data_IF_685335366431
#
_entry.id   IF_685335366431
#
_cell.length_a   1.000
_cell.length_b   1.000
_cell.length_c   1.000
_cell.angle_alpha   90.00
_cell.angle_beta   90.00
_cell.angle_gamma   90.00
#
_symmetry.space_group_name_H-M   'P 1'
#
loop_
_entity.id
_entity.type
_entity.pdbx_description
1 polymer ?
#
# COMPACT_ATOMS: atom_id res chain seq x y z
N UNK A 1 20.78 -19.53 7.26
CA UNK A 1 20.12 -18.42 6.77
C UNK A 1 19.51 -17.15 7.50
N UNK A 2 19.89 -17.67 8.67
CA UNK A 2 18.91 -17.10 10.38
C UNK A 2 20.00 -16.25 10.89
N UNK A 3 20.55 -15.44 10.53
CA UNK A 3 22.11 -14.89 11.17
C UNK A 3 21.83 -13.36 10.43
N UNK A 4 21.49 -13.22 9.76
CA UNK A 4 21.32 -11.82 8.77
C UNK A 4 20.25 -10.54 9.53
N UNK A 5 19.33 -11.30 9.99
CA UNK A 5 17.91 -10.10 10.23
C UNK A 5 18.53 -9.66 11.93
N UNK A 6 19.41 -9.89 12.68
CA UNK A 6 19.59 -9.05 13.89
C UNK A 6 20.64 -7.95 13.25
N UNK A 7 20.99 -7.95 12.64
CA UNK A 7 22.16 -6.57 12.28
C UNK A 7 22.13 -5.34 11.50
N UNK A 8 20.89 -5.51 10.93
CA UNK A 8 20.04 -4.05 10.21
C UNK A 8 19.48 -3.34 10.40
N UNK A 9 19.38 -3.01 11.78
CA UNK A 9 18.70 -1.39 12.59
C UNK A 9 19.99 -1.02 12.30
N UNK A 10 20.49 -1.28 11.34
CA UNK A 10 21.87 0.12 11.55
C UNK A 10 22.15 0.78 10.15
N UNK A 11 21.73 1.71 10.47
CA UNK A 11 22.70 3.20 9.44
C UNK A 11 21.29 4.32 8.77
N UNK A 12 21.29 4.95 9.66
CA UNK A 12 20.86 6.34 9.26
C UNK A 12 21.16 7.54 10.09
N UNK A 13 22.29 7.85 11.15
CA UNK A 13 22.77 8.34 11.51
C UNK A 13 23.73 9.38 10.85
N UNK A 14 23.38 10.59 10.79
CA UNK A 14 23.98 11.76 11.23
C UNK A 14 23.75 12.22 12.03
N UNK A 15 24.47 11.97 12.86
CA UNK A 15 25.05 13.09 13.60
C UNK A 15 25.16 14.57 13.64
N UNK A 16 24.43 15.22 13.82
CA UNK A 16 24.16 17.12 14.47
C UNK A 16 24.06 17.05 15.74
N UNK A 17 25.08 16.76 16.48
CA UNK A 17 25.16 17.42 17.78
C UNK A 17 25.11 18.80 17.88
N UNK A 18 24.05 20.18 17.57
CA UNK A 18 24.61 21.50 17.86
C UNK A 18 24.80 21.99 19.84
N UNK A 19 25.47 22.06 19.63
CA UNK A 19 26.19 22.57 21.23
C UNK A 19 25.42 24.28 20.86
N UNK A 20 23.89 24.65 21.29
CA UNK A 20 24.05 25.82 21.91
C UNK A 20 24.36 26.50 23.03
N UNK A 21 25.67 27.02 22.94
CA UNK A 21 25.92 27.23 23.95
C UNK A 21 25.13 28.91 24.36
N UNK A 22 24.47 28.83 25.77
CA UNK A 22 23.82 29.78 25.54
C UNK A 22 24.80 31.13 26.73
N UNK A 23 24.43 31.60 25.86
CA UNK A 23 25.62 33.00 26.74
C UNK A 23 24.32 33.34 27.10
N UNK A 24 24.53 33.46 28.80
CA UNK A 24 23.50 34.54 29.41
C UNK A 24 24.35 35.71 29.78
N UNK A 25 23.62 36.90 28.85
CA UNK A 25 23.60 38.29 29.49
C UNK A 25 22.68 38.35 30.37
N UNK A 26 23.00 38.87 31.33
CA UNK A 26 22.48 39.50 32.95
C UNK A 26 21.02 39.43 32.75
N UNK A 27 19.29 39.22 32.94
CA UNK A 27 18.60 39.61 33.42
C UNK A 27 17.82 38.86 34.31
N UNK A 28 17.66 39.32 35.36
CA UNK A 28 17.23 38.51 36.58
C UNK A 28 15.82 37.82 36.16
N UNK A 29 15.22 36.59 35.63
CA UNK A 29 14.38 35.95 36.02
C UNK A 29 14.78 34.62 36.45
N UNK A 30 14.54 34.22 37.56
CA UNK A 30 14.09 33.46 38.64
C UNK A 30 14.58 31.48 37.88
N UNK A 31 15.64 31.42 37.25
CA UNK A 31 16.36 30.37 37.13
C UNK A 31 17.37 29.85 38.25
N UNK A 32 17.27 29.02 39.16
CA UNK A 32 17.83 28.49 40.00
C UNK A 32 19.23 27.83 38.83
N UNK A 33 20.52 28.13 39.29
CA UNK A 33 21.61 27.60 38.39
C UNK A 33 21.55 26.42 39.09
N UNK A 34 22.33 25.34 37.75
CA UNK A 34 21.97 24.00 38.03
C UNK A 34 23.15 23.55 38.95
N UNK A 35 22.45 22.63 39.97
CA UNK A 35 23.65 22.25 40.73
C UNK A 35 25.49 21.87 40.25
N UNK A 36 26.19 21.91 40.35
CA UNK A 36 27.43 21.14 40.35
C UNK A 36 27.68 20.23 39.71
N UNK A 37 27.99 19.67 38.36
CA UNK A 37 28.52 18.45 37.99
C UNK A 37 26.83 17.82 37.72
N UNK A 38 26.05 18.89 36.96
CA UNK A 38 25.16 18.42 36.58
C UNK A 38 24.66 19.43 34.81
N UNK A 39 24.27 18.58 33.85
CA UNK A 39 24.10 19.39 32.46
C UNK A 39 22.34 18.98 32.16
N UNK A 40 21.68 19.89 31.05
CA UNK A 40 20.69 19.68 30.95
C UNK A 40 20.22 18.70 29.77
N UNK A 41 19.14 18.10 29.37
CA UNK A 41 19.41 17.25 27.99
C UNK A 41 17.98 17.38 27.58
N UNK A 42 17.53 17.78 26.72
CA UNK A 42 16.27 17.33 26.04
C UNK A 42 16.16 16.25 24.97
N UNK A 43 15.28 15.32 24.56
CA UNK A 43 14.98 14.59 23.51
C UNK A 43 14.27 14.78 22.71
N UNK A 44 14.74 14.67 21.26
CA UNK A 44 13.97 15.44 20.03
C UNK A 44 13.59 14.28 19.28
N UNK A 45 12.04 14.37 19.13
CA UNK A 45 12.00 13.85 17.46
C UNK A 45 11.46 15.09 16.46
N UNK A 46 12.11 14.55 15.34
CA UNK A 46 12.26 15.26 13.77
C UNK A 46 11.50 14.43 12.39
N UNK A 47 10.22 14.89 12.36
CA UNK A 47 9.82 13.69 11.09
C UNK A 47 10.56 14.51 9.72
N UNK A 48 11.03 13.12 8.62
CA UNK A 48 12.05 13.05 8.04
C UNK A 48 10.94 13.39 6.77
N UNK A 49 10.93 15.08 6.30
CA UNK A 49 9.97 15.12 5.32
C UNK A 49 9.48 14.27 3.71
N UNK A 50 10.39 13.01 3.62
CA UNK A 50 10.53 12.34 2.81
C UNK A 50 8.79 11.37 3.07
N UNK A 51 8.54 11.27 3.83
CA UNK A 51 7.41 10.22 4.54
C UNK A 51 6.06 10.78 5.42
N UNK A 52 4.79 10.59 4.94
CA UNK A 52 3.46 11.12 4.94
C UNK A 52 2.69 10.25 6.04
N UNK A 53 3.37 10.08 6.79
CA UNK A 53 2.30 9.38 8.26
C UNK A 53 2.15 9.48 9.25
N UNK A 54 1.10 10.47 10.12
CA UNK A 54 1.22 10.46 11.58
C UNK A 54 1.34 10.13 12.79
N UNK A 55 2.67 9.49 12.77
CA UNK A 55 3.32 8.80 13.94
C UNK A 55 3.25 9.74 14.96
N UNK A 56 3.70 11.19 15.08
CA UNK A 56 4.15 12.11 16.35
C UNK A 56 2.88 12.59 16.65
N UNK A 57 1.20 12.70 16.10
CA UNK A 57 0.77 12.92 16.38
C UNK A 57 -0.33 12.30 17.78
N UNK A 58 -0.05 10.76 17.78
CA UNK A 58 -0.24 9.98 19.26
C UNK A 58 0.54 9.95 20.14
N UNK A 59 1.98 10.80 19.92
CA UNK A 59 2.97 10.25 21.32
C UNK A 59 3.27 11.52 22.05
N UNK A 60 2.76 11.32 23.24
CA UNK A 60 2.54 12.77 24.18
C UNK A 60 3.44 12.66 25.06
N UNK A 61 4.24 11.19 25.58
CA UNK A 61 5.17 11.00 26.28
C UNK A 61 5.87 9.96 26.01
N UNK A 62 7.03 9.97 26.59
CA UNK A 62 8.90 9.88 26.45
C UNK A 62 9.18 9.02 27.90
N UNK A 63 9.39 7.26 27.53
CA UNK A 63 9.98 6.98 28.80
C UNK A 63 11.56 6.66 27.84
N UNK A 64 12.80 6.75 28.44
CA UNK A 64 14.35 6.85 28.10
C UNK A 64 14.67 6.11 28.96
N UNK A 65 15.85 4.94 28.35
CA UNK A 65 16.57 3.92 29.61
C UNK A 65 18.00 4.65 28.97
N UNK A 66 18.77 4.54 29.92
CA UNK A 66 20.26 5.78 29.47
C UNK A 66 21.22 4.24 30.16
N UNK A 67 22.51 4.24 29.81
CA UNK A 67 23.53 3.21 30.00
C UNK A 67 24.55 4.42 30.42
N UNK A 68 25.62 4.40 31.68
CA UNK A 68 26.75 5.10 32.01
C UNK A 68 27.03 3.78 33.25
N UNK A 69 28.59 3.74 32.57
CA UNK A 69 29.55 3.15 33.12
C UNK A 69 28.71 1.12 33.36
N UNK A 70 28.15 0.86 32.29
CA UNK A 70 27.47 -0.51 32.37
C UNK A 70 26.31 -0.65 33.63
N UNK A 71 26.06 -0.02 33.82
CA UNK A 71 24.68 0.81 34.76
C UNK A 71 23.41 1.02 34.49
N UNK A 72 22.60 0.43 33.33
CA UNK A 72 21.19 1.13 33.31
C UNK A 72 20.24 2.04 34.24
N UNK A 73 20.02 2.98 33.60
CA UNK A 73 18.96 3.80 34.57
C UNK A 73 17.95 4.25 33.57
N UNK A 74 16.39 3.72 33.59
CA UNK A 74 15.80 4.26 33.08
C UNK A 74 15.43 5.38 34.01
N UNK A 75 14.85 6.69 32.83
CA UNK A 75 14.15 8.23 33.06
C UNK A 75 12.84 8.28 33.47
N UNK A 76 12.67 9.34 34.80
CA UNK A 76 10.82 8.82 34.87
C UNK A 76 10.44 9.53 33.20
N UNK A 77 8.88 9.57 33.28
CA UNK A 77 8.11 9.52 32.00
C UNK A 77 8.18 11.09 31.81
N UNK A 78 8.35 11.45 30.78
CA UNK A 78 8.87 12.86 30.12
C UNK A 78 7.73 13.45 29.01
N UNK A 79 7.21 14.70 29.37
CA UNK A 79 5.80 14.85 28.57
C UNK A 79 6.37 15.55 27.25
N UNK A 80 6.04 15.03 26.21
CA UNK A 80 6.54 15.82 25.01
C UNK A 80 5.69 17.00 24.39
N UNK A 81 6.23 17.96 23.82
CA UNK A 81 5.17 19.29 23.50
C UNK A 81 6.00 19.74 21.84
N UNK A 82 5.32 19.45 21.11
CA UNK A 82 5.38 20.07 19.60
C UNK A 82 4.64 20.16 18.65
N UNK A 83 4.26 19.94 17.18
CA UNK A 83 3.70 19.07 16.84
C UNK A 83 3.98 18.06 15.53
N UNK A 84 2.82 17.41 14.65
CA UNK A 84 3.29 16.52 14.19
C UNK A 84 4.74 16.65 12.94
N UNK A 85 5.39 17.63 12.55
CA UNK A 85 6.90 17.92 12.62
C UNK A 85 8.15 17.36 13.12
N UNK A 86 7.39 17.58 14.84
CA UNK A 86 8.94 17.41 15.32
C UNK A 86 8.29 17.89 16.63
N UNK A 87 8.61 16.93 17.79
CA UNK A 87 8.16 16.44 19.46
C UNK A 87 9.19 16.93 20.00
N UNK A 88 9.45 18.05 20.92
CA UNK A 88 10.59 17.33 21.77
C UNK A 88 10.59 17.30 23.52
N UNK A 89 10.66 16.72 24.25
CA UNK A 89 10.64 16.52 25.35
C UNK A 89 11.25 18.27 26.26
N UNK A 90 10.72 17.60 27.53
CA UNK A 90 10.99 18.78 28.48
C UNK A 90 12.55 18.41 28.69
N UNK A 91 13.26 19.50 29.57
CA UNK A 91 14.59 19.00 29.70
C UNK A 91 14.45 18.43 31.05
N UNK A 92 15.19 17.39 31.13
CA UNK A 92 16.02 16.77 32.18
C UNK A 92 17.09 16.70 32.59
N UNK A 93 17.69 16.64 34.09
CA UNK A 93 18.81 16.88 34.54
C UNK A 93 19.69 15.88 35.08
N UNK A 94 20.43 15.32 34.19
CA UNK A 94 21.27 14.71 34.44
C UNK A 94 22.84 14.35 35.09
N UNK A 95 23.84 14.29 35.34
CA UNK A 95 25.15 13.92 35.98
C UNK A 95 25.97 14.32 34.47
N UNK A 96 27.01 14.97 34.90
CA UNK A 96 28.05 14.58 34.09
C UNK A 96 28.93 13.31 33.11
N UNK A 97 29.25 13.23 32.53
CA UNK A 97 29.27 12.43 31.84
C UNK A 97 28.97 11.55 30.51
N UNK A 98 29.45 10.40 29.79
CA UNK A 98 29.23 9.71 28.35
C UNK A 98 28.15 9.28 29.17
N UNK A 99 26.63 9.13 28.18
CA UNK A 99 25.48 8.27 28.42
C UNK A 99 25.40 7.28 27.02
N UNK A 100 25.04 5.70 27.35
CA UNK A 100 24.20 5.73 25.87
C UNK A 100 22.89 5.16 26.12
N UNK A 101 22.10 6.37 25.08
CA UNK A 101 20.58 5.85 24.61
C UNK A 101 20.44 4.40 24.45
N UNK A 102 19.83 3.63 25.61
CA UNK A 102 20.15 2.26 24.80
C UNK A 102 18.45 1.66 24.34
N UNK A 103 17.33 2.50 24.94
CA UNK A 103 16.19 2.53 24.52
C UNK A 103 15.12 3.51 25.04
N UNK A 104 13.84 3.48 24.02
CA UNK A 104 12.65 4.48 24.92
C UNK A 104 11.53 3.76 24.32
N UNK A 105 10.90 4.11 24.71
CA UNK A 105 9.07 3.82 24.86
C UNK A 105 8.12 5.03 25.01
N UNK A 106 7.90 5.18 23.98
CA UNK A 106 6.65 6.60 23.54
C UNK A 106 5.12 5.75 24.51
N UNK A 107 4.41 7.19 24.54
CA UNK A 107 3.16 6.53 24.98
C UNK A 107 2.09 7.51 24.28
N UNK A 108 0.75 7.24 24.23
CA UNK A 108 -0.02 8.90 23.57
C UNK A 108 -0.84 9.07 24.61
N UNK A 109 -1.67 9.92 25.01
CA UNK A 109 -2.47 10.77 25.68
C UNK A 109 -2.88 10.03 26.83
N UNK A 110 -3.71 8.74 26.88
CA UNK A 110 -4.12 7.66 27.79
C UNK A 110 -2.85 6.83 27.75
N UNK A 111 -1.51 6.86 27.99
CA UNK A 111 -0.85 6.24 28.53
C UNK A 111 -0.97 4.60 27.87
N UNK A 112 -1.46 4.78 26.83
CA UNK A 112 -1.33 3.38 25.78
C UNK A 112 0.18 3.46 24.94
N UNK A 113 1.28 2.66 25.62
CA UNK A 113 2.24 2.73 24.83
C UNK A 113 2.18 2.26 22.97
N UNK A 114 2.81 3.16 22.32
CA UNK A 114 2.37 3.38 20.72
C UNK A 114 3.38 3.70 20.06
N UNK A 115 5.08 3.12 21.15
CA UNK A 115 6.08 2.70 20.12
C UNK A 115 7.24 2.57 21.21
N UNK A 116 8.51 1.64 20.98
CA UNK A 116 8.90 1.07 21.64
C UNK A 116 10.47 0.92 20.52
N UNK A 117 11.91 1.43 20.45
CA UNK A 117 12.67 0.90 20.00
C UNK A 117 13.86 1.10 20.98
N UNK A 118 14.85 -0.26 20.28
CA UNK A 118 15.84 -0.19 21.15
C UNK A 118 16.73 0.36 20.36
N UNK A 119 18.03 1.35 20.77
CA UNK A 119 18.85 1.48 20.15
C UNK A 119 20.07 1.26 19.84
N UNK A 120 21.13 1.28 19.09
CA UNK A 120 22.64 0.71 18.88
C UNK A 120 23.46 1.14 19.58
N UNK A 121 24.86 0.34 19.57
CA UNK A 121 25.73 1.11 20.42
C UNK A 121 26.63 2.60 20.41
N UNK A 122 26.12 2.94 18.82
CA UNK A 122 26.57 4.26 18.82
C UNK A 122 25.61 5.43 19.23
N UNK A 123 24.65 5.19 19.87
CA UNK A 123 23.46 6.33 20.12
C UNK A 123 24.60 6.83 21.73
N UNK A 124 25.18 7.73 21.31
CA UNK A 124 25.96 8.35 23.08
C UNK A 124 25.43 9.97 22.87
N UNK A 125 25.43 10.03 24.11
CA UNK A 125 24.97 11.38 24.74
C UNK A 125 26.34 12.01 25.59
N UNK A 126 26.39 12.83 25.97
CA UNK A 126 27.71 13.35 26.59
C UNK A 126 27.19 14.39 27.09
N UNK A 127 27.21 14.52 28.87
CA UNK A 127 26.32 15.94 29.68
C UNK A 127 27.66 16.83 30.37
N UNK A 128 27.58 17.71 29.99
CA UNK A 128 28.57 18.48 30.61
C UNK A 128 27.98 19.57 31.07
N UNK A 129 28.55 19.77 32.44
CA UNK A 129 28.17 20.79 33.48
C UNK A 129 27.50 22.22 32.57
N UNK A 130 26.59 22.56 32.99
CA UNK A 130 25.63 23.89 32.38
C UNK A 130 25.37 23.69 30.71
N UNK A 131 25.80 22.64 30.24
CA UNK A 131 25.18 23.11 29.56
C UNK A 131 23.77 22.50 29.11
N UNK A 132 23.17 22.84 28.37
CA UNK A 132 21.95 22.28 27.35
C UNK A 132 21.83 21.45 26.33
N UNK A 133 21.93 20.23 26.13
CA UNK A 133 22.19 19.68 24.70
C UNK A 133 20.65 18.49 24.71
N UNK A 134 20.46 18.91 23.45
CA UNK A 134 19.54 17.81 22.47
C UNK A 134 20.12 16.32 22.10
N UNK A 135 19.41 15.66 22.43
CA UNK A 135 19.22 14.27 22.11
C UNK A 135 18.22 14.17 20.67
N UNK A 136 19.20 13.65 19.48
CA UNK A 136 17.98 13.20 18.59
C UNK A 136 17.78 12.18 18.17
N UNK A 137 16.83 11.48 18.35
CA UNK A 137 16.24 10.15 18.31
C UNK A 137 16.15 10.10 16.92
N UNK A 138 17.32 8.96 16.39
CA UNK A 138 17.19 8.42 14.69
C UNK A 138 15.96 8.07 14.56
N UNK A 139 15.09 8.37 13.49
CA UNK A 139 13.50 8.40 13.15
C UNK A 139 13.84 7.08 12.13
N UNK A 140 14.40 6.21 12.63
CA UNK A 140 13.79 4.65 12.06
C UNK A 140 12.51 4.34 12.73
N UNK A 141 11.82 5.58 13.36
CA UNK A 141 10.23 5.00 14.66
C UNK A 141 9.61 4.37 13.63
N UNK A 142 9.52 4.49 11.92
CA UNK A 142 8.75 4.01 11.03
C UNK A 142 8.05 2.37 10.93
N UNK A 143 9.13 1.96 11.55
CA UNK A 143 9.12 0.44 10.98
C UNK A 143 8.10 -0.16 12.18
N UNK A 144 7.89 0.10 13.04
CA UNK A 144 7.29 -1.16 14.12
C UNK A 144 6.46 -0.04 13.91
N UNK A 145 5.91 0.70 13.73
CA UNK A 145 4.63 1.18 14.11
C UNK A 145 3.29 0.73 12.36
N UNK A 146 4.33 1.25 11.53
CA UNK A 146 3.87 0.77 10.06
C UNK A 146 3.56 -0.83 10.21
N UNK A 147 4.59 -1.55 10.66
CA UNK A 147 4.19 -3.29 10.69
C UNK A 147 3.26 -3.39 11.75
N UNK A 148 2.95 -2.70 12.48
CA UNK A 148 1.99 -2.99 13.57
C UNK A 148 0.51 -2.74 12.91
N UNK A 149 0.78 -1.50 12.35
CA UNK A 149 -0.63 -0.95 12.06
C UNK A 149 -1.37 -1.79 10.38
N UNK A 150 -0.29 -2.05 9.63
CA UNK A 150 -0.20 -2.62 8.41
C UNK A 150 -0.89 -4.28 8.84
N UNK A 151 -0.04 -4.69 9.67
CA UNK A 151 -0.59 -6.21 10.95
C UNK A 151 -2.09 -5.98 11.07
N UNK A 152 -2.31 -4.64 12.11
CA UNK A 152 -3.90 -5.17 12.64
C UNK A 152 -4.34 -5.06 11.89
N UNK A 153 -4.84 -4.14 10.50
CA UNK A 153 -5.38 -3.99 9.10
C UNK A 153 -5.39 -5.71 8.63
N UNK A 154 -4.50 -6.45 8.55
CA UNK A 154 -4.08 -7.48 8.00
C UNK A 154 -5.39 -8.67 8.73
N UNK A 155 -5.33 -8.64 10.38
CA UNK A 155 -5.96 -8.90 10.96
C UNK A 155 -7.51 -8.86 11.17
N UNK A 156 -7.68 -7.82 10.82
CA UNK A 156 -8.98 -7.75 10.69
C UNK A 156 -9.71 -7.97 8.86
N UNK A 157 -8.64 -8.00 8.12
CA UNK A 157 -9.19 -8.64 6.70
C UNK A 157 -9.09 -10.54 7.38
N UNK A 158 -8.27 -10.77 8.07
CA UNK A 158 -8.39 -12.30 7.94
C UNK A 158 -9.69 -12.72 9.03
N UNK A 159 -10.35 -11.78 9.79
CA UNK A 159 -11.43 -11.93 10.95
C UNK A 159 -12.36 -12.10 10.05
N UNK A 160 -12.62 -11.00 8.92
CA UNK A 160 -13.80 -10.63 8.00
C UNK A 160 -13.39 -11.80 7.42
N UNK A 161 -12.13 -12.06 6.75
CA UNK A 161 -12.74 -13.43 5.35
C UNK A 161 -12.69 -14.32 6.22
N UNK A 162 -12.50 -15.17 7.29
CA UNK A 162 -12.29 -16.25 7.85
C UNK A 162 -12.90 -16.42 8.91
N UNK A 163 -13.09 -15.09 9.85
CA UNK A 163 -13.99 -15.49 11.11
C UNK A 163 -12.85 -15.49 12.27
N UNK A 164 -13.05 -15.20 13.55
CA UNK A 164 -12.17 -14.83 14.75
C UNK A 164 -11.42 -15.69 15.32
N UNK A 165 -11.07 -16.69 14.24
CA UNK A 165 -10.99 -17.91 14.68
C UNK A 165 -9.21 -17.67 14.24
N UNK A 166 -8.23 -17.82 14.48
CA UNK A 166 -7.17 -17.49 14.31
C UNK A 166 -6.38 -18.64 13.86
N UNK A 167 -6.93 -19.98 14.18
CA UNK A 167 -6.40 -21.41 13.17
C UNK A 167 -6.94 -21.41 12.41
N UNK A 168 -7.40 -20.74 11.82
CA UNK A 168 -8.09 -20.83 10.49
C UNK A 168 -6.95 -19.73 9.35
N UNK A 169 -6.81 -18.86 10.03
CA UNK A 169 -5.70 -17.31 9.65
C UNK A 169 -4.60 -18.28 8.73
N UNK A 170 -3.89 -17.65 7.52
CA UNK A 170 -3.02 -18.22 6.93
C UNK A 170 -1.67 -17.74 7.81
N UNK A 171 -0.80 -19.21 7.96
CA UNK A 171 0.09 -19.34 8.94
C UNK A 171 1.38 -18.62 8.97
N UNK A 172 1.56 -17.64 8.26
CA UNK A 172 2.14 -16.53 8.05
C UNK A 172 2.03 -15.58 8.61
N UNK A 173 0.51 -15.31 8.96
CA UNK A 173 -0.08 -13.93 8.71
C UNK A 173 -1.30 -13.96 10.69
N UNK A 174 -0.04 -15.25 11.11
CA UNK A 174 -0.71 -15.18 12.83
C UNK A 174 0.43 -14.43 13.68
N UNK A 175 -0.18 -14.21 15.00
CA UNK A 175 0.30 -13.25 15.83
C UNK A 175 1.47 -13.80 16.09
N UNK A 176 1.98 -15.16 16.48
CA UNK A 176 3.12 -15.65 16.65
C UNK A 176 4.46 -15.18 15.62
N UNK A 177 3.86 -14.43 14.28
CA UNK A 177 5.09 -14.46 13.14
C UNK A 177 5.13 -12.92 13.26
N UNK A 178 6.32 -11.90 13.78
CA UNK A 178 6.30 -10.88 13.87
C UNK A 178 6.95 -10.18 12.64
N UNK A 179 7.52 -10.96 11.94
CA UNK A 179 8.00 -10.48 10.54
C UNK A 179 7.25 -10.33 9.13
N UNK A 180 6.32 -9.78 9.04
CA UNK A 180 5.67 -9.18 7.59
C UNK A 180 6.24 -9.83 6.41
N UNK A 181 7.45 -9.51 6.18
CA UNK A 181 8.24 -9.38 4.76
C UNK A 181 8.24 -11.59 4.81
N UNK A 182 7.86 -11.87 5.91
CA UNK A 182 7.44 -13.48 5.90
C UNK A 182 6.34 -14.01 5.25
N UNK A 183 5.23 -13.08 5.44
CA UNK A 183 3.80 -13.54 5.04
C UNK A 183 3.64 -14.01 3.59
N UNK A 184 3.08 -14.63 3.57
CA UNK A 184 2.79 -15.32 2.24
C UNK A 184 1.78 -14.21 2.04
N UNK A 185 1.95 -14.23 -0.05
CA UNK A 185 0.89 -13.59 -0.25
C UNK A 185 0.75 -11.78 -0.26
N UNK A 186 1.66 -11.04 0.01
CA UNK A 186 1.82 -9.49 0.55
C UNK A 186 3.00 -9.81 -0.36
N UNK A 187 3.02 -8.22 -1.27
CA UNK A 187 3.90 -7.89 -2.05
C UNK A 187 4.38 -6.54 -1.51
N UNK A 188 5.60 -5.94 -0.98
CA UNK A 188 5.58 -5.00 -0.14
C UNK A 188 6.84 -3.87 -0.93
N UNK A 189 6.63 -2.55 -0.99
CA UNK A 189 7.62 -1.84 -1.79
C UNK A 189 8.92 -1.28 -0.39
N UNK A 190 10.12 -1.76 -0.67
CA UNK A 190 11.14 -1.32 0.05
C UNK A 190 11.72 -0.48 -0.29
N UNK A 191 12.47 0.18 0.59
CA UNK A 191 13.03 1.50 0.47
C UNK A 191 14.72 0.87 0.33
N UNK A 192 15.73 1.60 -0.03
CA UNK A 192 17.37 1.52 -0.64
C UNK A 192 17.63 0.62 0.86
N UNK A 193 17.32 0.42 2.06
CA UNK A 193 18.22 -0.12 3.11
C UNK A 193 17.34 -1.77 3.38
N UNK A 194 16.18 -1.77 2.49
CA UNK A 194 15.43 -3.05 2.54
C UNK A 194 14.02 -3.19 3.31
N UNK A 195 13.72 -1.80 3.86
CA UNK A 195 12.89 -1.72 5.16
C UNK A 195 11.45 -2.09 3.92
N UNK A 196 10.31 -2.24 5.07
CA UNK A 196 8.84 -1.83 4.28
C UNK A 196 8.37 -0.41 4.38
N UNK A 197 7.97 -0.06 3.07
CA UNK A 197 7.91 1.49 2.76
C UNK A 197 6.46 1.38 3.26
N UNK A 198 5.88 0.36 2.32
CA UNK A 198 3.94 0.07 2.93
C UNK A 198 3.79 -0.99 1.79
N UNK A 199 2.48 -1.25 1.85
CA UNK A 199 1.54 -2.68 1.36
C UNK A 199 1.42 -2.20 -0.01
N UNK A 200 1.93 -2.82 -0.17
CA UNK A 200 1.93 -2.24 -2.50
C UNK A 200 0.34 -3.82 -2.82
N UNK A 201 0.52 -4.85 -2.22
CA UNK A 201 -0.33 -6.17 -3.24
C UNK A 201 -0.92 -6.88 -2.06
N UNK A 202 -2.17 -7.12 -2.16
CA UNK A 202 -2.68 -8.18 -1.24
C UNK A 202 -3.35 -9.39 -2.13
N UNK A 203 -2.72 -10.81 -1.97
CA UNK A 203 -2.94 -11.85 -3.36
C UNK A 203 -3.82 -12.85 -2.20
N UNK A 204 -5.06 -13.03 -2.66
CA UNK A 204 -6.00 -13.90 -1.81
C UNK A 204 -6.40 -15.28 -2.90
N UNK A 205 -5.70 -16.15 -2.62
CA UNK A 205 -6.05 -17.61 -3.38
C UNK A 205 -6.79 -18.55 -2.40
N UNK A 206 -7.48 -19.48 -3.31
CA UNK A 206 -8.03 -20.56 -2.52
C UNK A 206 -7.35 -21.37 -1.51
N UNK A 207 -5.66 -21.39 -0.91
CA UNK A 207 -5.09 -22.31 -0.74
C UNK A 207 -5.00 -21.65 0.71
N UNK A 208 -4.99 -20.07 0.91
CA UNK A 208 -4.82 -19.33 1.86
C UNK A 208 -5.95 -18.68 2.56
N UNK A 209 -7.03 -18.61 1.89
CA UNK A 209 -8.52 -17.86 2.17
C UNK A 209 -9.27 -18.93 1.55
N UNK A 210 -9.33 -20.31 1.92
CA UNK A 210 -10.31 -21.28 1.59
C UNK A 210 -11.65 -20.81 1.59
N UNK A 211 -12.41 -21.22 0.59
CA UNK A 211 -14.34 -20.39 0.53
C UNK A 211 -14.33 -19.16 0.83
N UNK A 212 -13.23 -17.90 0.83
CA UNK A 212 -14.08 -16.51 0.83
C UNK A 212 -14.87 -16.37 0.07
N UNK A 213 -16.10 -15.92 0.28
CA UNK A 213 -16.81 -15.77 -0.75
C UNK A 213 -17.37 -14.37 -1.30
N UNK A 214 -16.53 -12.97 -0.58
CA UNK A 214 -16.45 -11.72 -0.22
C UNK A 214 -15.35 -11.25 0.44
N UNK A 215 -15.05 -9.79 -0.33
CA UNK A 215 -13.30 -9.52 -0.13
C UNK A 215 -13.71 -8.72 1.01
N UNK A 216 -12.95 -9.08 1.89
CA UNK A 216 -12.96 -7.67 3.48
C UNK A 216 -13.05 -6.34 3.06
N UNK A 217 -13.92 -5.69 3.59
CA UNK A 217 -14.50 -4.40 3.38
C UNK A 217 -13.03 -3.17 3.85
N UNK A 218 -12.49 -4.03 5.08
CA UNK A 218 -10.87 -3.62 5.90
C UNK A 218 -9.75 -3.41 4.75
N UNK A 219 -9.91 -4.21 3.44
CA UNK A 219 -8.89 -4.00 2.12
C UNK A 219 -8.97 -2.39 1.60
N UNK A 220 -10.64 -1.87 1.39
CA UNK A 220 -10.51 -0.72 1.44
C UNK A 220 -10.01 0.64 1.89
N UNK A 221 -9.32 0.33 2.90
CA UNK A 221 -9.33 1.26 4.46
C UNK A 221 -7.48 0.85 4.23
N UNK A 222 -6.86 0.36 3.44
CA UNK A 222 -5.54 0.92 3.44
C UNK A 222 -4.89 1.29 2.45
N UNK A 223 -4.34 2.69 3.26
CA UNK A 223 -4.15 4.10 2.81
C UNK A 223 -3.28 3.85 1.60
N UNK A 224 -2.23 2.73 1.31
CA UNK A 224 -1.22 2.71 0.29
C UNK A 224 -1.37 1.94 -0.69
N UNK A 225 -2.47 0.66 -0.38
CA UNK A 225 -2.45 -0.53 -0.94
C UNK A 225 -3.02 -0.02 -2.49
N UNK A 226 -2.18 -0.69 -3.84
CA UNK A 226 -1.95 -0.26 -4.72
C UNK A 226 -2.36 -1.53 -6.05
N UNK A 227 -2.59 -2.88 -5.45
CA UNK A 227 -3.18 -3.98 -6.20
C UNK A 227 -3.91 -4.87 -5.09
N UNK A 228 -4.64 -5.30 -5.76
CA UNK A 228 -5.47 -6.70 -5.27
C UNK A 228 -5.33 -7.70 -5.73
N UNK A 229 -5.16 -8.78 -6.26
CA UNK A 229 -5.52 -10.51 -6.51
C UNK A 229 -6.16 -11.34 -6.09
N UNK A 230 -7.19 -11.84 -6.82
CA UNK A 230 -7.94 -12.78 -5.94
C UNK A 230 -8.06 -13.95 -7.20
N UNK A 231 -7.54 -15.12 -6.67
CA UNK A 231 -7.42 -16.41 -7.42
C UNK A 231 -7.59 -17.56 -7.03
N UNK A 232 -8.62 -18.54 -7.82
CA UNK A 232 -8.88 -19.95 -7.15
C UNK A 232 -9.63 -20.30 -6.25
N UNK A 233 -10.89 -19.11 -6.13
CA UNK A 233 -11.60 -18.82 -5.48
C UNK A 233 -13.08 -18.97 -5.86
N UNK A 234 -13.38 -20.15 -6.09
CA UNK A 234 -14.51 -20.52 -7.12
C UNK A 234 -16.11 -20.26 -6.08
N UNK A 235 -15.77 -20.21 -4.70
CA UNK A 235 -16.98 -19.41 -4.19
C UNK A 235 -17.09 -18.20 -3.76
N UNK A 236 -15.75 -17.40 -4.58
CA UNK A 236 -15.53 -15.94 -4.43
C UNK A 236 -16.60 -15.06 -5.19
N UNK A 237 -17.85 -14.24 -4.95
CA UNK A 237 -18.78 -14.06 -5.58
C UNK A 237 -18.63 -12.38 -5.51
N UNK A 238 -17.97 -11.78 -4.45
CA UNK A 238 -18.54 -10.00 -4.17
C UNK A 238 -17.61 -9.03 -3.57
N UNK A 239 -17.42 -8.02 -4.70
CA UNK A 239 -16.43 -6.84 -3.67
C UNK A 239 -17.19 -6.46 -2.63
N UNK A 240 -16.68 -5.86 -1.80
CA UNK A 240 -17.10 -4.70 -0.60
C UNK A 240 -18.08 -3.12 -1.34
N UNK A 241 -19.25 -2.68 -1.45
CA UNK A 241 -19.76 -1.58 -1.69
C UNK A 241 -18.53 -0.42 -1.20
N UNK A 242 -17.51 -0.14 -0.54
CA UNK A 242 -16.91 0.77 -0.20
C UNK A 242 -15.17 0.82 -1.14
N UNK A 243 -15.34 0.22 -2.16
CA UNK A 243 -14.02 0.18 -3.75
C UNK A 243 -14.04 1.38 -3.70
N UNK A 244 -14.29 2.53 -3.81
CA UNK A 244 -14.54 3.79 -4.04
C UNK A 244 -13.68 4.79 -3.16
N UNK A 245 -13.51 3.87 -2.01
CA UNK A 245 -12.64 4.89 -0.85
C UNK A 245 -11.23 3.85 -1.04
N UNK A 246 -11.07 3.36 -1.81
CA UNK A 246 -9.11 2.66 -2.30
C UNK A 246 -8.52 3.44 -2.98
N UNK A 247 -7.22 3.32 -2.23
CA UNK A 247 -6.67 3.43 -3.50
C UNK A 247 -6.16 2.51 -4.63
N UNK A 248 -6.87 1.80 -4.82
CA UNK A 248 -6.24 0.45 -5.85
C UNK A 248 -6.34 1.26 -7.29
N UNK A 249 -5.04 1.12 -7.67
CA UNK A 249 -4.99 1.15 -9.13
C UNK A 249 -5.28 -0.53 -10.33
N UNK A 250 -5.07 -1.00 -9.57
CA UNK A 250 -4.80 -2.24 -10.33
C UNK A 250 -6.19 -3.55 -9.15
N UNK A 251 -6.93 -4.40 -10.34
CA UNK A 251 -7.57 -5.04 -9.56
C UNK A 251 -7.49 -6.62 -11.00
N UNK A 252 -7.18 -7.59 -9.78
CA UNK A 252 -7.41 -8.95 -10.46
C UNK A 252 -8.00 -9.99 -9.79
N UNK A 253 -9.55 -10.32 -10.89
CA UNK A 253 -10.04 -11.44 -9.98
C UNK A 253 -10.07 -12.62 -10.84
N UNK A 254 -9.31 -13.86 -10.82
CA UNK A 254 -9.42 -15.33 -11.48
C UNK A 254 -9.71 -16.52 -11.19
N UNK A 255 -10.21 -17.00 -11.91
CA UNK A 255 -11.00 -18.88 -11.91
C UNK A 255 -12.11 -18.35 -10.67
N UNK A 256 -13.03 -17.46 -10.52
CA UNK A 256 -13.33 -17.28 -9.11
C UNK A 256 -14.82 -17.41 -9.93
N UNK A 257 -16.31 -17.60 -8.85
CA UNK A 257 -17.62 -17.50 -9.06
C UNK A 257 -18.03 -15.51 -8.95
N UNK A 258 -16.54 -14.72 -9.45
CA UNK A 258 -17.80 -13.27 -9.20
C UNK A 258 -18.28 -12.89 -10.34
N UNK A 259 -19.59 -12.57 -10.38
CA UNK A 259 -20.72 -12.15 -11.31
C UNK A 259 -21.21 -10.80 -11.15
N UNK A 260 -20.55 -9.42 -10.38
CA UNK A 260 -21.02 -8.68 -10.93
C UNK A 260 -20.36 -7.38 -10.20
N UNK A 261 -20.20 -6.49 -10.53
CA UNK A 261 -19.67 -5.34 -9.66
C UNK A 261 -20.51 -4.52 -8.61
N UNK A 262 -19.72 -4.22 -7.44
CA UNK A 262 -20.46 -3.36 -6.65
C UNK A 262 -20.97 -1.99 -7.15
N UNK A 263 -21.74 -1.57 -6.15
CA UNK A 263 -22.23 -0.32 -6.11
C UNK A 263 -21.38 1.02 -6.41
N UNK A 264 -20.88 2.47 -6.66
CA UNK A 264 -20.08 2.89 -6.34
C UNK A 264 -18.43 2.42 -7.09
N UNK A 265 -18.20 1.03 -8.03
CA UNK A 265 -17.48 0.64 -8.34
C UNK A 265 -16.70 1.98 -9.27
N UNK A 266 -17.50 2.46 -9.90
CA UNK A 266 -17.20 3.48 -11.32
C UNK A 266 -16.75 4.80 -10.48
N UNK A 267 -16.43 5.29 -9.46
CA UNK A 267 -15.96 6.26 -8.61
C UNK A 267 -14.78 5.93 -8.25
N UNK A 268 -13.90 4.26 -8.59
CA UNK A 268 -12.23 4.90 -8.05
C UNK A 268 -11.69 5.26 -9.17
N UNK A 269 -11.05 6.11 -8.52
CA UNK A 269 -10.65 7.19 -9.07
C UNK A 269 -9.12 6.73 -9.35
N UNK A 270 -8.58 6.47 -9.19
CA UNK A 270 -7.50 5.79 -9.41
C UNK A 270 -7.42 4.05 -10.34
N UNK A 271 -8.39 3.62 -10.45
CA UNK A 271 -8.45 2.21 -10.89
C UNK A 271 -7.65 2.34 -12.82
N UNK A 272 -6.74 1.95 -12.98
CA UNK A 272 -6.12 1.73 -14.36
C UNK A 272 -5.67 0.40 -15.33
N UNK A 273 -5.61 -0.82 -14.36
CA UNK A 273 -5.91 -2.09 -14.74
C UNK A 273 -6.94 -3.31 -13.82
N UNK A 274 -7.53 -3.15 -14.80
CA UNK A 274 -9.03 -4.44 -14.58
C UNK A 274 -8.77 -5.40 -15.07
N UNK A 275 -8.54 -6.61 -14.15
CA UNK A 275 -8.70 -8.12 -14.97
C UNK A 275 -9.29 -8.70 -14.28
N UNK A 276 -10.58 -9.32 -15.12
CA UNK A 276 -12.34 -10.57 -14.41
C UNK A 276 -11.66 -11.66 -15.40
N UNK A 277 -10.74 -12.56 -15.09
CA UNK A 277 -10.41 -13.93 -16.01
C UNK A 277 -11.70 -15.23 -15.38
N UNK A 278 -11.88 -15.68 -16.41
CA UNK A 278 -12.39 -16.77 -16.12
C UNK A 278 -13.52 -17.31 -14.92
N UNK A 279 -13.90 -16.28 -14.87
CA UNK A 279 -15.12 -15.85 -13.87
C UNK A 279 -16.58 -16.17 -13.99
N UNK A 280 -17.52 -15.24 -13.36
CA UNK A 280 -18.87 -15.36 -13.70
C UNK A 280 -19.87 -14.42 -14.30
N UNK A 281 -18.96 -13.43 -14.58
CA UNK A 281 -19.74 -12.06 -15.28
C UNK A 281 -20.52 -12.34 -16.35
N UNK A 282 -21.78 -12.06 -16.88
CA UNK A 282 -23.01 -12.16 -17.68
C UNK A 282 -22.76 -10.83 -18.20
N UNK A 283 -22.24 -9.71 -17.56
CA UNK A 283 -22.74 -8.47 -18.25
C UNK A 283 -21.42 -7.27 -18.19
N UNK A 284 -21.25 -6.47 -18.65
CA UNK A 284 -20.53 -5.14 -18.30
C UNK A 284 -21.27 -3.83 -17.76
N UNK A 285 -21.42 -3.57 -16.73
CA UNK A 285 -22.79 -2.70 -16.41
C UNK A 285 -22.10 -1.24 -16.85
N UNK A 286 -23.17 -0.36 -17.61
CA UNK A 286 -22.80 0.89 -18.58
C UNK A 286 -21.81 2.10 -17.55
N UNK A 287 -22.80 2.08 -16.13
CA UNK A 287 -21.67 2.66 -15.17
C UNK A 287 -20.03 2.66 -15.01
N UNK A 288 -19.52 1.56 -15.41
CA UNK A 288 -18.45 1.38 -16.08
C UNK A 288 -17.52 2.24 -16.94
N UNK A 289 -18.18 2.71 -17.21
CA UNK A 289 -17.92 4.09 -18.43
C UNK A 289 -17.26 5.09 -17.44
N UNK A 290 -17.41 5.51 -16.54
CA UNK A 290 -17.55 6.08 -15.42
C UNK A 290 -15.96 6.66 -15.06
N UNK A 291 -15.37 5.14 -15.23
CA UNK A 291 -14.18 5.06 -14.37
C UNK A 291 -13.16 5.67 -14.90
N UNK A 292 -12.85 7.41 -14.40
CA UNK A 292 -11.93 8.24 -15.12
C UNK A 292 -10.36 7.57 -15.76
N UNK A 293 -9.77 6.37 -14.77
CA UNK A 293 -8.39 6.26 -15.41
C UNK A 293 -8.08 5.26 -15.94
N UNK A 294 -9.08 4.18 -16.10
CA UNK A 294 -8.97 2.87 -16.63
C UNK A 294 -7.91 2.97 -17.84
N UNK A 295 -7.17 2.17 -18.07
CA UNK A 295 -6.36 1.45 -19.26
C UNK A 295 -6.17 0.17 -20.08
N UNK A 296 -5.98 -0.42 -19.15
CA UNK A 296 -5.88 -2.26 -19.67
C UNK A 296 -6.73 -3.07 -18.33
N UNK A 297 -7.89 -3.20 -19.84
CA UNK A 297 -9.22 -4.31 -19.46
C UNK A 297 -9.18 -5.31 -19.89
N UNK A 298 -8.81 -6.41 -19.08
CA UNK A 298 -9.19 -8.02 -19.79
C UNK A 298 -10.26 -8.74 -18.80
N UNK A 299 -10.91 -8.93 -19.96
CA UNK A 299 -12.51 -10.06 -18.84
C UNK A 299 -12.92 -10.89 -20.06
N UNK A 300 -11.58 -11.69 -20.05
CA UNK A 300 -11.38 -13.16 -20.62
C UNK A 300 -12.39 -14.23 -19.76
N UNK A 301 -12.98 -15.31 -20.30
CA UNK A 301 -13.29 -16.80 -20.02
C UNK A 301 -14.48 -16.19 -18.89
N UNK A 302 -15.31 -15.31 -19.73
CA UNK A 302 -16.69 -14.86 -18.88
C UNK A 302 -17.51 -14.94 -19.91
N UNK A 303 -19.13 -14.73 -19.23
CA UNK A 303 -20.26 -15.30 -20.14
C UNK A 303 -20.86 -14.19 -20.96
N UNK A 304 -19.80 -13.42 -21.33
CA UNK A 304 -20.82 -11.74 -21.60
C UNK A 304 -20.78 -11.63 -23.12
N UNK A 305 -22.08 -11.46 -23.64
CA UNK A 305 -22.57 -11.43 -25.07
C UNK A 305 -22.64 -10.19 -25.31
N UNK A 306 -22.64 -9.48 -25.07
CA UNK A 306 -22.40 -8.23 -25.79
C UNK A 306 -21.57 -6.72 -24.45
N UNK A 307 -20.77 -6.05 -25.59
CA UNK A 307 -19.97 -5.14 -25.35
C UNK A 307 -20.74 -4.01 -24.96
N UNK A 308 -20.95 -2.94 -24.07
CA UNK A 308 -21.79 -1.58 -24.05
C UNK A 308 -21.32 -0.91 -25.11
N UNK A 309 -21.94 0.14 -25.84
CA UNK A 309 -21.58 1.33 -26.53
C UNK A 309 -20.99 2.34 -26.08
N UNK A 310 -21.33 2.61 -24.65
CA UNK A 310 -21.03 3.78 -23.57
C UNK A 310 -19.63 3.39 -23.45
N UNK A 311 -19.54 2.11 -23.06
CA UNK A 311 -17.54 1.92 -22.74
C UNK A 311 -16.69 1.96 -23.80
N UNK A 312 -17.24 1.59 -25.24
CA UNK A 312 -16.16 2.14 -25.88
C UNK A 312 -16.93 4.16 -26.03
N UNK A 313 -17.60 4.39 -26.26
CA UNK A 313 -17.79 6.13 -26.34
C UNK A 313 -16.65 6.87 -25.04
N UNK A 314 -17.04 6.18 -24.26
CA UNK A 314 -15.91 6.87 -22.55
C UNK A 314 -14.89 6.86 -22.31
N UNK A 315 -14.35 5.17 -22.69
CA UNK A 315 -13.32 4.64 -22.39
C UNK A 315 -11.58 5.12 -23.15
N UNK A 316 -12.21 6.55 -23.45
CA UNK A 316 -10.40 7.05 -24.24
C UNK A 316 -9.25 6.86 -23.61
N UNK A 317 -8.84 6.58 -22.54
CA UNK A 317 -7.81 6.17 -21.94
C UNK A 317 -7.36 4.66 -21.85
N UNK A 318 -8.26 3.52 -22.48
CA UNK A 318 -8.27 2.07 -22.77
C UNK A 318 -6.65 2.18 -23.36
N UNK A 319 -5.54 1.54 -23.19
CA UNK A 319 -4.78 1.06 -23.98
C UNK A 319 -4.89 -0.42 -24.93
N UNK A 320 -5.36 -1.37 -23.70
CA UNK A 320 -5.38 -2.52 -24.13
C UNK A 320 -7.11 -3.23 -23.89
N UNK A 321 -7.42 -3.83 -24.81
CA UNK A 321 -8.83 -4.33 -24.37
C UNK A 321 -8.96 -5.72 -24.90
N UNK A 322 -8.89 -6.92 -23.63
CA UNK A 322 -9.01 -8.55 -23.68
C UNK A 322 -10.36 -8.70 -23.52
N UNK A 323 -10.82 -9.51 -24.42
CA UNK A 323 -12.06 -10.16 -24.41
C UNK A 323 -12.38 -11.78 -25.08
N UNK A 324 -11.38 -12.27 -24.45
CA UNK A 324 -11.50 -13.68 -25.28
C UNK A 324 -12.01 -14.90 -24.78
N UNK A 325 -12.57 -15.57 -25.49
CA UNK A 325 -13.66 -17.25 -24.53
C UNK A 325 -14.56 -15.77 -23.90
N UNK A 326 -15.41 -15.62 -24.51
CA UNK A 326 -16.81 -14.92 -23.79
C UNK A 326 -18.05 -15.15 -24.20
N UNK A 327 -19.29 -14.44 -24.69
CA UNK A 327 -20.12 -15.11 -25.45
C UNK A 327 -20.42 -13.99 -26.63
N UNK A 328 -19.46 -13.24 -26.99
CA UNK A 328 -19.75 -12.21 -27.64
C UNK A 328 -19.94 -12.64 -29.11
N UNK A 329 -21.18 -12.04 -29.44
CA UNK A 329 -21.44 -12.49 -30.81
C UNK A 329 -21.54 -10.92 -32.36
N UNK A 330 -21.34 -9.67 -31.88
CA UNK A 330 -21.37 -8.47 -31.80
C UNK A 330 -20.40 -7.50 -31.23
N UNK A 331 -19.94 -6.85 -31.96
CA UNK A 331 -19.34 -5.57 -31.21
C UNK A 331 -19.97 -3.97 -31.75
N UNK A 332 -19.80 -3.75 -30.70
CA UNK A 332 -20.59 -1.78 -31.26
C UNK A 332 -20.23 -1.17 -32.10
N UNK A 333 -20.97 -0.56 -32.91
CA UNK A 333 -20.78 0.54 -33.91
C UNK A 333 -18.91 1.10 -33.94
N UNK A 334 -19.52 1.74 -32.46
CA UNK A 334 -18.29 3.08 -32.14
C UNK A 334 -17.05 1.72 -31.86
N UNK A 335 -16.58 0.77 -31.45
CA UNK A 335 -15.60 0.01 -30.87
C UNK A 335 -14.13 0.94 -31.42
N UNK A 336 -14.31 1.09 -32.63
CA UNK A 336 -13.22 1.57 -33.02
C UNK A 336 -12.72 2.66 -33.07
N UNK A 337 -13.84 3.84 -31.88
CA UNK A 337 -13.50 4.78 -31.69
C UNK A 337 -13.18 5.24 -30.51
N UNK A 338 -12.16 4.43 -29.75
CA UNK A 338 -11.80 3.96 -28.77
C UNK A 338 -10.33 4.07 -29.26
N UNK A 339 -10.19 5.74 -29.06
CA UNK A 339 -8.48 6.43 -30.39
C UNK A 339 -6.99 5.59 -29.44
N UNK A 340 -6.80 5.62 -28.29
CA UNK A 340 -6.31 4.59 -27.72
C UNK A 340 -5.63 3.29 -27.66
N UNK A 341 -6.74 3.14 -28.15
CA UNK A 341 -6.42 1.20 -27.48
C UNK A 341 -5.89 0.81 -28.79
N UNK A 342 -4.05 0.12 -28.25
CA UNK A 342 -3.47 -0.41 -29.21
C UNK A 342 -3.59 -2.11 -29.79
N UNK A 343 -4.29 -2.53 -28.73
CA UNK A 343 -4.78 -4.24 -28.74
C UNK A 343 -6.22 -4.12 -28.42
N UNK A 344 -7.19 -5.01 -29.44
CA UNK A 344 -7.98 -5.60 -28.92
C UNK A 344 -8.09 -7.02 -29.78
N UNK A 345 -8.35 -7.86 -28.09
CA UNK A 345 -7.85 -9.27 -28.47
C UNK A 345 -9.58 -9.80 -27.93
N UNK A 346 -9.97 -10.00 -29.50
CA UNK A 346 -11.63 -10.93 -29.07
C UNK A 346 -11.09 -12.33 -29.04
N UNK A 347 -10.25 -13.08 -29.26
CA UNK A 347 -9.85 -14.80 -29.58
C UNK A 347 -11.00 -15.67 -29.04
N UNK A 348 -11.53 -16.65 -29.23
CA UNK A 348 -12.18 -17.73 -28.72
C UNK A 348 -13.92 -17.29 -28.70
N UNK A 349 -14.14 -16.20 -29.26
CA UNK A 349 -15.88 -16.05 -29.57
C UNK A 349 -16.18 -16.57 -30.73
N UNK A 350 -16.41 -17.82 -30.91
CA UNK A 350 -16.98 -18.06 -32.11
C UNK A 350 -18.44 -17.66 -32.27
N UNK A 351 -19.46 -16.80 -31.72
CA UNK A 351 -20.07 -16.55 -31.99
C UNK A 351 -20.16 -15.34 -32.93
N UNK A 352 -18.99 -14.53 -32.85
CA UNK A 352 -17.97 -13.30 -33.35
C UNK A 352 -18.05 -13.51 -34.95
N UNK A 353 -18.70 -13.41 -35.62
CA UNK A 353 -18.76 -13.52 -37.37
C UNK A 353 -18.45 -12.04 -37.86
N UNK A 354 -18.70 -10.72 -37.41
CA UNK A 354 -18.43 -9.68 -38.34
C UNK A 354 -17.66 -8.72 -37.33
N UNK A 355 -17.75 -7.85 -37.90
CA UNK A 355 -16.89 -6.44 -37.37
C UNK A 355 -17.72 -5.14 -37.88
N UNK A 356 -18.17 -4.06 -36.71
CA UNK A 356 -18.06 -3.02 -36.76
C UNK A 356 -17.25 -2.25 -38.68
N UNK A 357 -17.52 -1.67 -38.90
CA UNK A 357 -17.21 -1.01 -40.01
C UNK A 357 -15.71 0.21 -39.52
N UNK A 358 -14.97 -0.17 -39.92
CA UNK A 358 -14.13 0.35 -38.86
C UNK A 358 -14.03 1.66 -39.89
N UNK A 359 -13.83 3.12 -39.10
CA UNK A 359 -14.00 4.71 -39.44
C UNK A 359 -12.75 5.63 -39.77
N UNK A 360 -11.60 4.76 -39.42
CA UNK A 360 -10.52 5.94 -39.26
C UNK A 360 -10.25 6.42 -37.85
N UNK A 361 -10.79 6.05 -37.14
CA UNK A 361 -10.72 7.32 -35.74
C UNK A 361 -9.58 6.98 -35.01
N UNK A 362 -9.50 5.23 -34.83
CA UNK A 362 -8.38 5.10 -34.12
C UNK A 362 -7.14 4.71 -34.68
N UNK A 363 -5.96 5.87 -34.74
CA UNK A 363 -4.78 6.08 -35.21
C UNK A 363 -3.62 4.88 -34.91
N UNK A 364 -3.65 4.55 -33.56
CA UNK A 364 -2.38 3.94 -32.74
C UNK A 364 -3.00 2.17 -32.76
N UNK A 365 -3.99 1.10 -33.58
CA UNK A 365 -4.46 0.13 -33.28
C UNK A 365 -3.17 -0.74 -34.32
N UNK A 366 -2.19 -1.19 -33.11
CA UNK A 366 -1.41 -2.22 -33.46
C UNK A 366 -1.67 -3.19 -33.59
N UNK A 367 -2.12 -4.14 -32.76
CA UNK A 367 -2.96 -5.61 -32.97
C UNK A 367 -4.44 -5.26 -33.06
N UNK A 368 -4.84 -6.54 -33.67
CA UNK A 368 -6.45 -6.91 -33.82
C UNK A 368 -6.36 -8.28 -33.96
N UNK A 369 -6.82 -9.22 -32.82
CA UNK A 369 -6.98 -10.66 -32.84
C UNK A 369 -8.32 -11.12 -32.67
N UNK A 370 -8.24 -12.02 -33.74
CA UNK A 370 -9.33 -12.77 -33.55
C UNK A 370 -9.46 -14.49 -34.24
N UNK A 371 -8.54 -14.70 -33.73
CA UNK A 371 -8.47 -16.26 -34.02
C UNK A 371 -9.46 -17.11 -33.01
N UNK A 372 -9.85 -18.25 -33.87
CA UNK A 372 -10.75 -18.89 -33.15
C UNK A 372 -12.78 -18.39 -33.06
N UNK A 373 -12.73 -17.60 -34.18
CA UNK A 373 -14.01 -17.26 -34.12
C UNK A 373 -14.82 -17.68 -35.79
N UNK A 374 -15.75 -17.04 -35.88
CA UNK A 374 -16.34 -17.19 -37.07
C UNK A 374 -16.36 -16.30 -38.45
N UNK A 375 -15.30 -15.65 -38.48
CA UNK A 375 -15.49 -14.49 -39.90
C UNK A 375 -15.34 -15.80 -41.27
N UNK A 376 -15.91 -15.90 -42.26
CA UNK A 376 -15.98 -16.17 -43.53
C UNK A 376 -15.31 -15.35 -44.50
N UNK A 377 -14.71 -14.23 -44.15
CA UNK A 377 -13.89 -13.53 -44.98
C UNK A 377 -13.14 -12.50 -44.17
N UNK A 378 -12.35 -11.71 -44.89
CA UNK A 378 -11.36 -10.97 -43.86
C UNK A 378 -11.99 -9.76 -44.04
N UNK A 379 -11.93 -9.22 -42.52
CA UNK A 379 -12.94 -7.62 -42.21
C UNK A 379 -12.04 -6.44 -42.74
N UNK A 380 -13.10 -5.70 -43.51
CA UNK A 380 -12.52 -4.45 -44.07
C UNK A 380 -12.42 -3.68 -42.81
N UNK A 381 -10.94 -3.51 -43.11
CA UNK A 381 -10.26 -2.59 -42.09
C UNK A 381 -9.37 -1.76 -42.91
N UNK A 382 -9.77 -1.01 -43.72
CA UNK A 382 -9.34 -0.21 -44.42
C UNK A 382 -8.34 1.22 -43.63
N UNK A 383 -7.34 1.30 -43.82
CA UNK A 383 -6.66 2.38 -43.44
C UNK A 383 -6.52 2.65 -42.23
N UNK A 384 -5.79 1.64 -41.36
CA UNK A 384 -5.30 1.35 -40.52
C UNK A 384 -3.39 0.77 -40.42
N UNK A 385 -3.05 1.88 -39.32
CA UNK A 385 -1.62 1.80 -39.22
C UNK A 385 -1.13 0.21 -38.59
N UNK A 386 -1.91 -0.69 -38.82
CA UNK A 386 -2.33 -1.90 -37.81
C UNK A 386 -1.09 -3.00 -38.19
N UNK A 387 -0.34 -3.02 -37.12
CA UNK A 387 1.35 -4.36 -37.39
C UNK A 387 0.58 -5.72 -37.34
N UNK A 388 -0.38 -6.34 -36.79
CA UNK A 388 -0.97 -7.69 -36.71
C UNK A 388 -2.51 -7.36 -37.06
N UNK A 389 -2.92 -8.57 -37.46
CA UNK A 389 -4.04 -8.88 -37.83
C UNK A 389 -3.62 -10.55 -37.65
N UNK A 390 -4.60 -11.21 -36.58
CA UNK A 390 -4.83 -12.40 -36.71
C UNK A 390 -5.78 -13.05 -36.64
N UNK A 391 -6.11 -14.10 -37.08
CA UNK A 391 -7.56 -14.84 -37.57
C UNK A 391 -7.17 -16.26 -37.88
N UNK A 392 -6.22 -16.73 -37.06
CA UNK A 392 -5.90 -18.50 -37.13
C UNK A 392 -7.57 -18.98 -36.77
N UNK A 393 -7.78 -20.22 -37.29
CA UNK A 393 -9.01 -21.03 -37.17
C UNK A 393 -10.14 -20.50 -37.27
N UNK A 394 -10.27 -19.95 -38.28
CA UNK A 394 -11.62 -19.06 -38.53
C UNK A 394 -12.34 -19.58 -39.71
#
# INVERSE_FOLDING_TARGET
MTTYIKNTLLLCLMFCATIFVGCSDDDNNGVTPLPEGQGEVTFKFVRNKVYTISTLEDMARLKVTLEKDGQKVTLPTIDLIGDIDSLTSSAVRLENGDYKVVKYTAYNNKGVQVQEAYLDDNNTLSVEHGVMQTFYFPVSIRFVYINNEIRNMLFGVCAEALGNDSTKWPKSWRVENEDLLTWENLEFEVDDYGEISYLACIIFDGKTFPGMKKLPATVSLFPTLEGIQIMDIPEFEELPDNMDKSPLYSIMIMNTGFKAFPKNFEKMKNLRSLSVINSKLTELPIRLSELPEVRDVEISGNEIAEFPKELAEKWQKVVSLRMNDTKLTSLPENIFGMKKVSTFDFCDNQGLSNLPKYRGDNTYMGGLFLDNCSFTSIPEIANTRMRTLSLANN
#
